data_IF_004142618246
#
_entry.id   IF_004142618246
#
_cell.length_a   1.000
_cell.length_b   1.000
_cell.length_c   1.000
_cell.angle_alpha   90.00
_cell.angle_beta   90.00
_cell.angle_gamma   90.00
#
_symmetry.space_group_name_H-M   'P 1'
#
loop_
_entity.id
_entity.type
_entity.pdbx_description
1 polymer ?
#
# COMPACT_ATOMS: atom_id res chain seq x y z
N UNK A 1 19.45 -11.00 -25.60
CA UNK A 1 19.13 -10.97 -23.75
C UNK A 1 18.21 -9.99 -23.76
N UNK A 2 17.99 -8.60 -24.14
CA UNK A 2 16.88 -7.60 -23.81
C UNK A 2 16.09 -7.86 -24.95
N UNK A 3 16.39 -8.21 -25.94
CA UNK A 3 15.43 -8.65 -27.46
C UNK A 3 14.35 -9.88 -26.68
N UNK A 4 14.68 -10.85 -25.61
CA UNK A 4 13.66 -11.52 -25.45
C UNK A 4 12.54 -11.43 -24.29
N UNK A 5 12.64 -9.93 -24.03
CA UNK A 5 11.90 -9.17 -22.71
C UNK A 5 10.10 -9.07 -23.30
N UNK A 6 9.65 -9.89 -23.00
CA UNK A 6 7.93 -9.24 -23.28
C UNK A 6 7.95 -7.82 -23.23
N UNK A 7 7.13 -7.14 -23.70
CA UNK A 7 6.57 -5.74 -23.37
C UNK A 7 5.53 -6.51 -22.49
N UNK A 8 5.43 -5.41 -21.13
CA UNK A 8 4.40 -5.36 -20.23
C UNK A 8 3.39 -4.85 -20.98
N UNK A 9 2.07 -5.01 -21.02
CA UNK A 9 1.04 -4.17 -21.55
C UNK A 9 1.01 -2.85 -20.89
N UNK A 10 0.08 -2.16 -21.02
CA UNK A 10 0.12 -0.61 -20.53
C UNK A 10 -0.64 -0.63 -19.11
N UNK A 11 -0.45 0.18 -18.19
CA UNK A 11 -1.00 0.13 -17.20
C UNK A 11 -2.42 0.76 -17.31
N UNK A 12 -3.80 0.21 -16.81
CA UNK A 12 -4.97 0.86 -17.27
C UNK A 12 -5.27 1.82 -16.72
N UNK A 13 -4.64 2.26 -15.76
CA UNK A 13 -5.05 3.29 -14.57
C UNK A 13 -3.91 4.41 -15.29
N UNK A 14 -2.97 4.46 -15.15
CA UNK A 14 -1.89 5.72 -15.82
C UNK A 14 -1.82 5.98 -17.52
N UNK A 15 -2.15 4.74 -17.78
CA UNK A 15 -3.10 5.43 -19.48
C UNK A 15 -3.87 5.96 -19.78
N UNK A 16 -4.93 5.66 -18.67
CA UNK A 16 -6.19 6.73 -19.05
C UNK A 16 -6.01 7.78 -18.48
N UNK A 17 -5.50 8.15 -17.34
CA UNK A 17 -5.12 9.10 -16.54
C UNK A 17 -4.10 10.00 -17.63
N UNK A 18 -2.98 9.24 -18.35
CA UNK A 18 -2.33 9.89 -19.38
C UNK A 18 -3.42 10.68 -20.86
N UNK A 19 -4.57 9.89 -20.68
CA UNK A 19 -5.18 10.28 -21.88
C UNK A 19 -6.12 11.47 -21.38
N UNK A 20 -6.37 11.94 -20.08
CA UNK A 20 -7.05 12.51 -19.49
C UNK A 20 -6.50 13.64 -19.58
N UNK A 21 -5.19 13.45 -19.14
CA UNK A 21 -4.26 14.96 -19.36
C UNK A 21 -3.91 15.33 -20.36
N UNK A 22 -3.83 14.42 -21.31
CA UNK A 22 -3.84 14.85 -22.54
C UNK A 22 -5.42 15.61 -23.39
N UNK A 23 -6.10 15.44 -22.89
CA UNK A 23 -7.71 16.02 -23.00
C UNK A 23 -7.53 17.46 -23.21
N UNK A 24 -7.76 18.21 -24.35
CA UNK A 24 -7.36 19.80 -23.87
C UNK A 24 -9.12 20.31 -23.20
N UNK A 25 -10.41 19.77 -23.57
CA UNK A 25 -11.30 19.83 -22.74
C UNK A 25 -11.32 20.69 -21.23
N UNK A 26 -11.64 22.10 -21.20
CA UNK A 26 -11.16 22.36 -19.74
C UNK A 26 -12.58 22.48 -18.99
N UNK A 27 -13.67 21.48 -19.60
CA UNK A 27 -14.69 21.07 -18.43
C UNK A 27 -14.28 18.99 -17.91
N UNK A 28 -12.99 18.83 -18.28
CA UNK A 28 -12.72 17.26 -18.22
C UNK A 28 -12.26 17.23 -16.61
N UNK A 29 -13.42 15.46 -16.55
CA UNK A 29 -12.79 15.36 -14.59
C UNK A 29 -12.14 14.09 -15.03
N UNK A 30 -11.36 14.09 -14.52
CA UNK A 30 -9.98 12.89 -13.97
C UNK A 30 -10.64 11.96 -12.65
N UNK A 31 -11.06 10.95 -12.72
CA UNK A 31 -11.57 10.06 -11.62
C UNK A 31 -11.02 8.97 -11.96
N UNK A 32 -9.65 8.74 -12.39
CA UNK A 32 -8.53 8.05 -12.77
C UNK A 32 -7.55 7.26 -11.52
N UNK A 33 -6.89 8.49 -10.79
CA UNK A 33 -5.98 8.32 -9.78
C UNK A 33 -6.65 8.31 -8.51
N UNK A 34 -6.71 7.37 -7.98
CA UNK A 34 -7.34 7.17 -6.65
C UNK A 34 -6.20 7.84 -5.58
N UNK A 35 -6.24 8.83 -5.27
CA UNK A 35 -5.71 9.73 -4.50
C UNK A 35 -6.54 11.15 -4.08
N UNK A 36 -6.37 11.21 -2.98
CA UNK A 36 -7.77 12.29 -2.43
C UNK A 36 -6.77 13.77 -3.01
N UNK A 37 -8.09 14.47 -3.45
CA UNK A 37 -7.73 15.76 -4.15
C UNK A 37 -8.76 16.59 -3.56
N UNK A 38 -8.08 17.68 -3.11
CA UNK A 38 -9.21 18.75 -2.89
C UNK A 38 -10.15 19.70 -3.68
N UNK A 39 -10.98 20.88 -3.73
CA UNK A 39 -11.78 21.13 -4.46
C UNK A 39 -10.96 22.24 -5.39
N UNK A 40 -9.66 22.39 -5.67
CA UNK A 40 -8.84 22.76 -6.54
C UNK A 40 -8.39 21.79 -7.47
N UNK A 41 -8.41 20.78 -7.19
CA UNK A 41 -7.87 19.40 -8.30
C UNK A 41 -6.24 19.37 -7.82
N UNK A 42 -6.36 19.32 -6.37
CA UNK A 42 -4.57 18.92 -5.58
C UNK A 42 -4.52 18.24 -4.98
N UNK A 43 -3.29 17.58 -4.67
CA UNK A 43 -3.30 16.62 -3.68
C UNK A 43 -2.55 17.56 -2.73
N UNK A 44 -3.22 17.75 -1.61
CA UNK A 44 -3.28 18.81 -0.35
C UNK A 44 -1.94 18.03 -0.06
N UNK A 45 -0.80 19.27 1.05
CA UNK A 45 -0.06 18.78 2.28
C UNK A 45 -1.02 19.34 3.30
N UNK A 46 -1.19 18.38 4.02
CA UNK A 46 -1.89 18.38 5.34
C UNK A 46 -1.03 19.35 6.28
N UNK A 47 -1.41 20.34 7.28
CA UNK A 47 -1.19 21.11 7.98
C UNK A 47 0.29 20.97 8.78
N UNK A 48 -0.44 19.65 9.67
CA UNK A 48 0.38 18.91 10.37
C UNK A 48 1.86 18.64 9.89
N UNK A 49 1.57 17.96 8.73
CA UNK A 49 2.79 17.26 7.64
C UNK A 49 3.46 18.67 7.34
N UNK A 50 3.44 19.71 6.84
CA UNK A 50 4.32 20.96 6.73
C UNK A 50 4.95 21.75 7.94
N UNK A 51 4.23 21.38 9.27
CA UNK A 51 4.97 21.92 10.33
C UNK A 51 5.85 20.58 10.48
N UNK A 52 5.70 19.35 10.89
CA UNK A 52 6.46 18.60 10.79
C UNK A 52 7.75 18.30 10.12
N UNK A 53 7.95 18.61 8.56
CA UNK A 53 8.52 18.60 7.97
C UNK A 53 10.12 20.38 8.63
N UNK A 54 9.26 20.97 8.48
CA UNK A 54 9.63 22.59 8.88
C UNK A 54 10.70 21.75 10.46
N UNK A 55 10.09 20.82 11.17
CA UNK A 55 10.72 21.05 12.33
C UNK A 55 11.78 20.01 11.89
N UNK A 56 11.61 19.36 11.03
CA UNK A 56 13.00 17.64 10.63
C UNK A 56 13.84 18.85 10.42
N UNK A 57 13.56 19.56 9.65
CA UNK A 57 14.75 20.43 8.32
C UNK A 57 15.80 20.78 9.71
N UNK A 58 15.22 22.09 10.69
CA UNK A 58 15.66 22.83 11.57
C UNK A 58 16.75 21.82 12.76
N UNK A 59 15.81 20.20 13.29
CA UNK A 59 16.73 19.66 14.27
C UNK A 59 17.37 19.17 13.75
N UNK A 60 17.57 18.00 12.32
CA UNK A 60 18.06 17.37 11.90
C UNK A 60 19.49 17.37 12.11
N UNK A 61 20.35 16.26 13.01
CA UNK A 61 21.82 16.32 12.86
C UNK A 61 22.74 15.13 12.11
N UNK A 62 21.96 14.08 11.77
CA UNK A 62 22.47 13.40 10.74
C UNK A 62 21.63 12.58 9.79
N UNK A 63 22.62 11.53 8.84
CA UNK A 63 21.75 11.13 7.81
C UNK A 63 22.30 9.44 7.88
N UNK A 64 22.79 9.46 8.47
CA UNK A 64 23.42 7.96 8.87
C UNK A 64 22.17 6.79 8.60
N UNK A 65 22.75 5.73 8.70
CA UNK A 65 21.98 4.47 8.39
C UNK A 65 20.61 4.26 9.48
N UNK A 66 19.84 3.87 9.22
CA UNK A 66 18.66 3.23 10.09
C UNK A 66 18.91 1.98 10.81
N UNK A 67 18.54 1.56 11.43
CA UNK A 67 18.43 -0.28 11.46
C UNK A 67 17.60 -0.86 11.11
N UNK A 68 17.86 -2.00 10.38
CA UNK A 68 17.18 -2.66 9.78
C UNK A 68 15.65 -2.81 9.96
N UNK A 69 15.07 -2.74 11.45
CA UNK A 69 13.73 -2.84 11.60
C UNK A 69 12.78 -1.01 11.18
N UNK A 70 14.02 -0.19 11.19
CA UNK A 70 13.62 0.81 11.01
C UNK A 70 13.52 1.95 12.04
N UNK A 71 12.80 3.37 12.16
CA UNK A 71 12.84 3.83 13.61
C UNK A 71 12.11 3.75 14.41
N UNK A 72 12.39 3.65 15.72
CA UNK A 72 11.72 3.03 16.64
C UNK A 72 10.49 3.90 17.51
N UNK A 73 10.47 5.16 17.41
CA UNK A 73 9.28 6.09 17.51
C UNK A 73 8.46 6.22 16.32
N UNK A 74 8.38 5.68 15.22
CA UNK A 74 7.82 5.49 14.05
C UNK A 74 7.35 4.27 14.32
N UNK A 75 8.11 3.35 14.67
CA UNK A 75 7.53 1.91 14.98
C UNK A 75 6.36 2.00 16.46
N UNK A 76 6.77 2.57 17.48
CA UNK A 76 5.64 2.37 18.16
C UNK A 76 4.23 3.30 18.20
N UNK A 77 4.99 4.58 17.25
CA UNK A 77 3.80 5.50 16.86
C UNK A 77 2.96 4.62 16.10
N UNK A 78 3.28 3.94 15.00
CA UNK A 78 2.46 2.90 13.88
C UNK A 78 1.80 1.85 14.69
N UNK A 79 2.32 1.42 15.95
CA UNK A 79 1.81 0.17 16.99
C UNK A 79 0.15 0.70 17.18
N UNK A 80 0.24 1.79 18.02
CA UNK A 80 -0.41 2.65 18.92
C UNK A 80 -1.59 3.34 17.85
N UNK A 81 -1.06 3.91 16.70
CA UNK A 81 -1.94 4.27 15.66
C UNK A 81 -2.56 3.12 15.18
N UNK A 82 -2.04 2.09 14.42
CA UNK A 82 -3.04 0.83 14.07
C UNK A 82 -3.89 -0.01 15.00
N UNK A 83 -3.17 -0.84 16.11
CA UNK A 83 -3.77 -1.31 17.21
C UNK A 83 -4.71 -0.78 18.67
N UNK A 84 -4.52 0.93 18.60
CA UNK A 84 -4.76 1.59 19.56
C UNK A 84 -4.16 1.41 21.02
N UNK A 85 -3.98 2.55 21.73
CA UNK A 85 -3.42 2.44 22.69
C UNK A 85 -3.09 1.67 23.74
N UNK A 86 -4.52 1.15 23.89
CA UNK A 86 -5.00 -0.09 25.14
C UNK A 86 -4.70 -1.53 24.56
N UNK A 87 -4.49 -1.64 23.59
CA UNK A 87 -3.66 -2.64 22.91
C UNK A 87 -2.52 -3.40 23.78
N UNK A 88 -2.88 -4.35 24.74
CA UNK A 88 -1.86 -4.88 25.65
C UNK A 88 -0.79 -6.00 24.54
N UNK A 89 -1.17 -6.50 23.49
CA UNK A 89 -0.50 -7.29 22.90
C UNK A 89 1.19 -6.71 22.55
N UNK A 90 1.50 -5.38 22.39
CA UNK A 90 2.84 -5.30 22.18
C UNK A 90 3.85 -5.12 23.30
N UNK A 91 3.15 -4.71 24.55
CA UNK A 91 3.37 -4.85 26.15
C UNK A 91 3.72 -6.64 26.34
N UNK A 92 2.83 -7.14 25.97
CA UNK A 92 2.86 -8.61 26.10
C UNK A 92 3.79 -8.90 24.96
N UNK A 93 4.39 -8.69 24.03
CA UNK A 93 5.90 -8.89 23.30
C UNK A 93 4.71 -9.78 22.14
N UNK A 94 3.61 -9.89 21.76
CA UNK A 94 3.01 -10.30 20.38
C UNK A 94 2.99 -9.74 19.33
N UNK A 95 3.34 -8.50 18.99
CA UNK A 95 3.41 -7.65 18.13
C UNK A 95 5.00 -7.68 17.70
N UNK A 96 5.60 -8.16 16.04
CA UNK A 96 6.79 -7.55 15.95
C UNK A 96 6.44 -6.52 14.83
N UNK A 97 7.13 -5.08 14.60
CA UNK A 97 6.77 -4.33 13.68
C UNK A 97 7.95 -3.90 12.74
N UNK A 98 8.02 -3.84 11.54
CA UNK A 98 9.47 -3.09 10.67
C UNK A 98 8.78 -1.84 9.56
N UNK A 99 9.40 -1.08 10.10
CA UNK A 99 9.30 -0.04 9.12
C UNK A 99 9.57 -0.29 7.02
N UNK A 100 8.65 -0.37 6.51
CA UNK A 100 8.62 -0.63 4.63
C UNK A 100 8.46 0.66 4.24
N UNK A 101 8.74 0.78 2.91
CA UNK A 101 8.43 1.66 1.80
C UNK A 101 7.29 1.58 1.56
N UNK A 102 6.53 2.44 2.20
CA UNK A 102 5.13 2.10 2.35
C UNK A 102 4.13 0.75 2.18
N UNK A 103 2.84 0.62 1.80
CA UNK A 103 2.48 -0.65 1.76
C UNK A 103 2.65 -1.71 0.93
N UNK A 104 3.07 -1.42 -0.42
CA UNK A 104 3.19 -2.48 -0.96
C UNK A 104 4.83 -3.17 -0.25
N UNK A 105 5.87 -2.24 0.07
CA UNK A 105 6.97 -2.80 0.55
C UNK A 105 6.52 -3.52 1.85
N UNK A 106 5.63 -3.27 2.93
CA UNK A 106 5.31 -3.98 4.01
C UNK A 106 4.42 -5.30 3.36
N UNK A 107 3.56 -5.71 2.29
CA UNK A 107 3.38 -6.50 1.84
C UNK A 107 4.59 -7.64 1.24
N UNK A 108 5.58 -6.89 0.30
CA UNK A 108 6.69 -7.68 0.04
C UNK A 108 6.90 -8.39 1.06
N UNK A 109 7.61 -7.25 2.54
CA UNK A 109 8.49 -8.12 3.51
C UNK A 109 7.95 -9.60 4.17
N UNK A 110 6.46 -9.71 4.11
CA UNK A 110 5.44 -9.84 4.69
C UNK A 110 4.90 -11.65 4.05
N UNK A 111 4.72 -11.04 2.48
CA UNK A 111 5.23 -12.55 1.66
C UNK A 111 6.22 -13.29 1.62
N UNK A 112 7.84 -12.45 1.91
CA UNK A 112 8.48 -13.17 2.42
C UNK A 112 8.65 -13.62 3.50
N UNK A 113 8.35 -13.22 4.56
CA UNK A 113 8.26 -13.91 5.71
C UNK A 113 7.19 -15.15 5.78
N UNK A 114 5.71 -15.06 5.41
CA UNK A 114 4.88 -16.80 4.91
C UNK A 114 5.67 -17.31 4.30
N UNK A 115 6.11 -17.15 3.26
CA UNK A 115 7.02 -17.89 2.09
C UNK A 115 8.21 -18.49 2.38
N UNK A 116 9.02 -18.26 3.70
CA UNK A 116 10.62 -19.08 3.91
C UNK A 116 9.94 -19.55 5.42
N UNK A 117 8.13 -19.14 6.35
CA UNK A 117 7.94 -20.03 7.20
C UNK A 117 6.91 -20.88 6.56
N UNK A 118 6.49 -21.14 5.71
CA UNK A 118 5.17 -22.37 5.38
C UNK A 118 5.42 -21.92 3.71
N UNK A 119 6.19 -22.85 2.82
CA UNK A 119 6.20 -22.77 1.38
C UNK A 119 5.34 -22.70 0.84
N UNK A 120 4.38 -23.44 1.02
CA UNK A 120 2.88 -24.22 0.79
C UNK A 120 1.96 -23.60 1.07
N UNK A 121 2.19 -22.32 1.90
CA UNK A 121 0.84 -21.24 1.94
C UNK A 121 0.00 -21.17 0.85
N UNK A 122 -0.88 -20.90 0.95
CA UNK A 122 -2.02 -19.95 0.79
C UNK A 122 -2.62 -19.23 0.72
N UNK A 123 -2.06 -17.61 -0.02
CA UNK A 123 -2.56 -16.48 0.08
C UNK A 123 -4.64 -16.29 -0.54
N UNK A 124 -5.09 -15.78 0.24
CA UNK A 124 -6.45 -16.20 -0.34
C UNK A 124 -7.24 -14.71 -0.07
N UNK A 125 -7.53 -13.87 -1.47
CA UNK A 125 -7.93 -12.17 -1.71
C UNK A 125 -9.23 -12.13 -2.19
N UNK A 126 -9.53 -11.10 -1.55
CA UNK A 126 -11.04 -11.01 -2.10
C UNK A 126 -11.80 -11.21 -3.42
N UNK A 127 -12.82 -11.29 -4.24
CA UNK A 127 -13.04 -11.01 -5.68
C UNK A 127 -14.13 -9.97 -5.64
N UNK A 128 -13.77 -8.59 -6.23
CA UNK A 128 -12.27 -8.70 -6.99
C UNK A 128 -11.18 -8.28 -5.33
N UNK A 129 -10.40 -7.79 -6.19
CA UNK A 129 -9.32 -7.19 -5.08
C UNK A 129 -8.50 -5.85 -5.73
N UNK A 130 -7.52 -5.28 -4.76
CA UNK A 130 -6.65 -4.20 -5.44
C UNK A 130 -5.51 -5.46 -6.68
N UNK A 131 -5.62 -4.84 -7.81
CA UNK A 131 -4.58 -5.17 -8.95
C UNK A 131 -3.43 -5.81 -8.51
N UNK A 132 -2.76 -5.02 -7.52
CA UNK A 132 -1.46 -5.22 -7.32
C UNK A 132 -1.05 -6.55 -6.57
N UNK A 133 -1.66 -6.89 -5.89
CA UNK A 133 -1.90 -8.05 -4.93
C UNK A 133 -1.48 -9.78 -5.33
N UNK A 134 -2.07 -9.57 -7.06
CA UNK A 134 -1.35 -10.97 -7.53
C UNK A 134 0.16 -10.74 -8.03
N UNK A 135 0.49 -9.73 -8.50
CA UNK A 135 2.18 -9.66 -9.14
C UNK A 135 2.85 -9.78 -7.25
N UNK A 136 2.50 -8.67 -6.93
CA UNK A 136 3.25 -8.15 -5.35
C UNK A 136 3.60 -9.58 -4.79
N UNK A 137 2.02 -10.41 -4.32
CA UNK A 137 2.48 -11.02 -3.41
C UNK A 137 2.98 -12.65 -3.68
N UNK A 138 2.69 -12.77 -5.05
CA UNK A 138 3.00 -13.96 -5.62
C UNK A 138 4.25 -14.01 -6.31
N UNK A 139 5.10 -13.31 -6.96
CA UNK A 139 6.48 -12.82 -6.92
C UNK A 139 7.13 -13.67 -5.81
N UNK A 140 6.51 -14.13 -4.48
CA UNK A 140 7.61 -15.35 -4.35
C UNK A 140 7.78 -16.27 -4.13
N UNK A 141 6.59 -16.73 -5.01
CA UNK A 141 5.92 -17.87 -5.11
C UNK A 141 5.09 -18.53 -4.37
N UNK A 142 4.39 -17.94 -3.27
CA UNK A 142 3.01 -18.09 -2.95
C UNK A 142 2.09 -18.09 -4.09
N UNK A 143 0.77 -19.51 -3.56
CA UNK A 143 -0.11 -19.33 -4.74
C UNK A 143 -1.40 -18.61 -3.72
N UNK A 144 -2.58 -19.04 -4.63
CA UNK A 144 -3.68 -18.03 -4.39
C UNK A 144 -4.70 -18.80 -5.02
N UNK A 145 -5.82 -17.89 -3.99
CA UNK A 145 -7.23 -18.55 -3.93
C UNK A 145 -7.91 -17.23 -4.23
N UNK A 146 -9.25 -16.85 -4.48
CA UNK A 146 -10.27 -15.82 -3.97
C UNK A 146 -11.33 -15.98 -3.18
N UNK A 147 -11.67 -15.61 -2.78
CA UNK A 147 -12.81 -15.77 -1.80
C UNK A 147 -14.60 -14.54 -2.57
N UNK A 148 -15.26 -15.48 -2.08
CA UNK A 148 -16.34 -14.16 -2.56
C UNK A 148 -17.11 -13.13 -1.35
N UNK A 149 -16.74 -11.74 -2.54
CA UNK A 149 -16.84 -10.73 -2.06
C UNK A 149 -17.73 -9.39 -2.34
N UNK A 150 -17.82 -9.07 -3.49
CA UNK A 150 -18.45 -7.95 -4.18
C UNK A 150 -19.29 -8.52 -4.56
N UNK A 151 -20.42 -8.25 -4.25
CA UNK A 151 -22.06 -8.63 -5.22
C UNK A 151 -22.31 -7.54 -6.14
N UNK A 152 -22.24 -7.77 -7.40
CA UNK A 152 -23.01 -7.09 -8.11
C UNK A 152 -24.59 -6.58 -8.43
N UNK A 153 -25.35 -6.89 -7.69
CA UNK A 153 -26.82 -6.92 -7.56
C UNK A 153 -26.97 -6.20 -6.24
N UNK A 154 -26.05 -6.31 -5.75
CA UNK A 154 -26.75 -5.46 -4.04
C UNK A 154 -25.62 -4.19 -4.17
N UNK A 155 -24.95 -4.22 -4.83
CA UNK A 155 -23.54 -3.20 -4.81
C UNK A 155 -22.81 -3.18 -3.34
N UNK A 156 -22.76 -4.75 -2.45
CA UNK A 156 -22.43 -4.50 -1.31
C UNK A 156 -21.37 -5.93 -0.90
N UNK A 157 -20.92 -6.48 0.18
CA UNK A 157 -20.59 -7.69 0.40
C UNK A 157 -21.74 -8.87 0.83
N UNK A 158 -21.15 -9.86 -0.39
CA UNK A 158 -21.94 -11.20 -0.59
C UNK A 158 -21.57 -12.09 0.83
N UNK A 159 -22.50 -12.05 1.74
CA UNK A 159 -22.80 -13.04 2.95
C UNK A 159 -23.43 -14.01 2.77
N UNK A 160 -24.30 -14.04 1.48
CA UNK A 160 -25.16 -14.91 1.64
C UNK A 160 -24.57 -15.62 0.71
N UNK A 161 -24.18 -15.66 -1.12
CA UNK A 161 -23.86 -16.27 -1.76
C UNK A 161 -24.38 -16.17 -3.09
#
# INVERSE_FOLDING_TARGET
MLDQLERLPADSILGLAAACRADPNPGKVDLTVGIYMDEQGLCPVFEAIGRAQRQLVEQETTKAYMPPAGDADFIQGMQRLVLGQDCAAPGEGRVGSVQAPGGCGALRIGAEVIYRAAPAARVWVSDPTWPVHFPLLGSVGLGFETYRYYDPASHGVNFEG
#
